data_IF_912867852649
#
_entry.id   IF_912867852649
#
_cell.length_a   1.000
_cell.length_b   1.000
_cell.length_c   1.000
_cell.angle_alpha   90.00
_cell.angle_beta   90.00
_cell.angle_gamma   90.00
#
_symmetry.space_group_name_H-M   'P 1'
#
loop_
_entity.id
_entity.type
_entity.pdbx_description
1 polymer ?
#
# COMPACT_ATOMS: atom_id res chain seq x y z
N UNK A 1 -35.24 12.08 -31.21
CA UNK A 1 -34.94 12.59 -29.37
C UNK A 1 -35.06 11.15 -28.82
N UNK A 2 -33.86 10.54 -29.05
CA UNK A 2 -33.69 9.41 -28.35
C UNK A 2 -31.57 9.30 -28.41
N UNK A 3 -31.56 9.56 -27.50
CA UNK A 3 -29.73 9.21 -27.41
C UNK A 3 -29.29 10.02 -26.10
N UNK A 4 -29.71 10.59 -25.04
CA UNK A 4 -28.96 11.24 -23.76
C UNK A 4 -29.65 10.34 -22.94
N UNK A 5 -30.55 10.33 -22.62
CA UNK A 5 -31.10 9.64 -21.28
C UNK A 5 -30.39 8.21 -20.94
N UNK A 6 -30.20 7.17 -21.98
CA UNK A 6 -29.67 6.27 -21.96
C UNK A 6 -28.03 6.21 -21.31
N UNK A 7 -27.21 7.46 -22.29
CA UNK A 7 -26.03 7.25 -21.66
C UNK A 7 -26.40 8.20 -20.01
N UNK A 8 -26.91 8.59 -19.48
CA UNK A 8 -27.09 9.19 -18.25
C UNK A 8 -27.32 8.02 -17.49
N UNK A 9 -28.09 7.07 -17.79
CA UNK A 9 -28.91 6.13 -17.60
C UNK A 9 -27.35 4.77 -17.00
N UNK A 10 -26.57 4.51 -18.59
CA UNK A 10 -25.74 3.49 -17.91
C UNK A 10 -24.69 4.45 -17.44
N UNK A 11 -24.16 5.20 -17.42
CA UNK A 11 -23.48 5.73 -16.12
C UNK A 11 -23.74 6.15 -15.15
N UNK A 12 -24.40 6.31 -15.12
CA UNK A 12 -25.51 6.06 -13.26
C UNK A 12 -25.64 4.81 -12.87
N UNK A 13 -25.61 3.24 -13.87
CA UNK A 13 -25.77 2.32 -13.33
C UNK A 13 -24.38 1.34 -13.89
N UNK A 14 -23.27 2.16 -13.69
CA UNK A 14 -22.44 1.61 -12.93
C UNK A 14 -22.35 1.20 -11.47
N UNK A 15 -22.38 0.14 -11.38
CA UNK A 15 -22.30 -0.43 -10.18
C UNK A 15 -21.32 0.10 -9.32
N UNK A 16 -21.92 1.01 -8.26
CA UNK A 16 -21.23 1.63 -7.49
C UNK A 16 -20.48 0.39 -6.48
N UNK A 17 -19.30 0.30 -7.05
CA UNK A 17 -18.44 -0.78 -6.26
C UNK A 17 -18.47 -0.38 -4.62
N UNK A 18 -19.27 -0.78 -4.05
CA UNK A 18 -18.77 -1.38 -2.30
C UNK A 18 -18.18 -1.79 -2.21
N UNK A 19 -17.11 -1.24 -1.08
CA UNK A 19 -16.17 -1.82 -0.25
C UNK A 19 -17.07 -3.15 0.27
N UNK A 20 -15.94 -4.39 0.23
CA UNK A 20 -16.59 -5.35 1.12
C UNK A 20 -15.41 -6.13 2.20
N UNK A 21 -14.99 -6.23 3.41
CA UNK A 21 -13.95 -6.30 4.03
C UNK A 21 -13.76 -7.66 3.36
N UNK A 22 -12.47 -8.34 3.45
CA UNK A 22 -11.92 -9.34 3.04
C UNK A 22 -11.43 -9.47 4.61
N UNK A 23 -11.82 -11.42 4.94
CA UNK A 23 -11.40 -11.97 6.12
C UNK A 23 -9.74 -12.01 5.94
N UNK A 24 -8.78 -11.36 6.33
CA UNK A 24 -7.14 -11.64 6.52
C UNK A 24 -7.16 -12.46 7.61
N UNK A 25 -6.14 -13.52 7.08
CA UNK A 25 -5.72 -14.71 8.18
C UNK A 25 -3.62 -14.19 8.20
N UNK A 26 -3.27 -14.10 9.55
CA UNK A 26 -1.81 -13.91 9.76
C UNK A 26 -1.42 -15.12 10.39
N UNK A 27 -1.67 -16.01 10.86
CA UNK A 27 -1.57 -17.43 11.52
C UNK A 27 0.27 -17.59 11.34
N UNK A 28 0.86 -17.27 9.88
CA UNK A 28 2.09 -17.89 10.14
C UNK A 28 2.53 -16.27 9.61
N UNK A 29 3.66 -15.70 10.19
CA UNK A 29 4.83 -14.41 9.76
C UNK A 29 6.05 -14.91 9.72
N UNK A 30 6.86 -14.24 8.48
CA UNK A 30 8.43 -14.39 8.63
C UNK A 30 8.85 -13.20 8.32
N UNK A 31 10.10 -13.76 9.24
CA UNK A 31 11.09 -12.42 9.59
C UNK A 31 12.38 -12.62 8.92
N UNK A 32 12.58 -11.65 7.92
CA UNK A 32 13.63 -12.21 7.02
C UNK A 32 15.19 -10.82 6.95
N UNK A 33 16.41 -11.49 8.09
CA UNK A 33 17.17 -10.75 7.97
C UNK A 33 18.52 -11.40 7.65
N UNK A 34 19.48 -10.61 6.99
CA UNK A 34 20.94 -11.08 6.87
C UNK A 34 21.66 -10.65 8.48
N UNK A 35 21.24 -10.43 9.51
CA UNK A 35 21.76 -10.46 10.82
C UNK A 35 22.07 -11.58 11.27
N UNK A 36 22.86 -12.03 12.54
CA UNK A 36 23.47 -13.20 13.13
C UNK A 36 22.46 -12.96 14.06
N UNK A 37 22.46 -14.31 14.44
CA UNK A 37 21.04 -15.63 15.02
C UNK A 37 20.80 -14.08 16.28
N UNK A 38 21.42 -13.80 17.20
CA UNK A 38 21.05 -13.31 18.16
C UNK A 38 20.37 -11.51 17.81
N UNK A 39 20.52 -11.40 17.24
CA UNK A 39 20.53 -9.94 16.59
C UNK A 39 19.34 -9.98 15.61
N UNK A 40 19.13 -10.86 15.39
CA UNK A 40 17.42 -11.75 14.02
C UNK A 40 16.60 -11.57 15.15
N UNK A 41 16.63 -12.41 16.73
CA UNK A 41 15.93 -12.62 17.45
C UNK A 41 15.10 -11.22 17.90
N UNK A 42 16.26 -10.45 18.26
CA UNK A 42 16.42 -8.76 18.64
C UNK A 42 15.56 -8.19 17.49
N UNK A 43 16.04 -8.27 16.60
CA UNK A 43 14.78 -7.49 15.39
C UNK A 43 14.02 -8.39 15.58
N UNK A 44 12.94 -9.46 15.41
CA UNK A 44 11.97 -10.10 15.82
C UNK A 44 10.80 -10.04 16.68
N UNK A 45 11.29 -9.63 17.93
CA UNK A 45 10.97 -9.67 19.12
C UNK A 45 10.48 -8.06 19.17
N UNK A 46 11.06 -7.33 18.50
CA UNK A 46 10.54 -5.47 18.00
C UNK A 46 9.72 -5.53 16.90
N UNK A 47 9.51 -6.44 15.85
CA UNK A 47 8.50 -6.35 14.93
C UNK A 47 7.52 -7.14 15.76
N UNK A 48 7.47 -8.25 16.10
CA UNK A 48 6.27 -8.26 17.09
C UNK A 48 6.06 -7.38 17.89
N UNK A 49 6.15 -6.74 18.71
CA UNK A 49 6.00 -5.96 19.23
C UNK A 49 5.59 -4.42 18.58
N UNK A 50 5.54 -4.54 17.43
CA UNK A 50 4.95 -3.44 15.97
C UNK A 50 4.41 -3.95 15.81
N UNK A 51 3.70 -5.07 15.43
CA UNK A 51 2.38 -5.71 15.00
C UNK A 51 1.75 -6.35 15.74
N UNK A 52 1.62 -5.95 17.41
CA UNK A 52 0.96 -6.45 18.22
C UNK A 52 -1.01 -6.30 17.46
N UNK A 53 -0.79 -5.29 17.13
CA UNK A 53 -2.20 -5.14 16.44
C UNK A 53 -2.92 -6.60 15.82
N UNK A 54 -2.15 -7.08 15.02
CA UNK A 54 -2.20 -8.65 14.40
C UNK A 54 -2.65 -9.67 15.89
N UNK A 55 -2.77 -9.35 17.16
CA UNK A 55 -2.79 -10.52 17.97
C UNK A 55 -1.55 -11.30 18.46
N UNK A 56 -1.67 -12.09 19.52
CA UNK A 56 -0.93 -13.22 19.64
C UNK A 56 -0.81 -14.67 18.79
N UNK A 57 -1.36 -14.65 18.01
CA UNK A 57 -2.39 -15.89 17.66
C UNK A 57 -1.32 -16.32 16.28
N UNK A 58 -0.79 -15.00 15.63
CA UNK A 58 0.48 -15.41 14.90
C UNK A 58 1.77 -16.58 15.47
N UNK A 59 2.26 -17.75 14.10
CA UNK A 59 3.33 -18.74 14.86
C UNK A 59 4.56 -17.66 13.84
N UNK A 60 5.40 -17.29 14.65
CA UNK A 60 6.47 -16.44 13.91
C UNK A 60 8.01 -17.06 13.75
N UNK A 61 8.28 -17.67 12.44
CA UNK A 61 9.26 -17.83 11.90
C UNK A 61 10.36 -16.80 11.89
N UNK A 62 11.64 -17.37 12.01
CA UNK A 62 13.01 -15.94 11.99
C UNK A 62 14.11 -16.71 11.36
N UNK A 63 14.19 -16.13 9.81
CA UNK A 63 14.95 -16.45 8.69
C UNK A 63 16.22 -16.01 8.97
N UNK A 64 17.57 -15.95 9.34
CA UNK A 64 18.71 -15.22 9.47
C UNK A 64 19.17 -15.46 8.33
N UNK A 65 20.54 -15.03 8.63
CA UNK A 65 21.90 -14.56 7.73
C UNK A 65 21.82 -15.96 7.31
N UNK A 66 22.25 -17.34 7.53
CA UNK A 66 22.73 -18.50 7.18
C UNK A 66 21.69 -19.15 6.24
N UNK A 67 20.12 -18.49 6.84
CA UNK A 67 19.10 -19.43 5.99
C UNK A 67 18.68 -18.98 4.99
N UNK A 68 19.54 -17.67 5.00
CA UNK A 68 18.66 -16.35 3.71
C UNK A 68 20.15 -15.94 2.21
N UNK A 69 21.06 -16.41 2.76
CA UNK A 69 22.33 -16.02 2.14
C UNK A 69 21.90 -16.36 0.41
N UNK A 70 21.37 -17.39 -0.08
CA UNK A 70 21.03 -16.98 -1.29
C UNK A 70 19.17 -16.73 -1.70
N UNK A 71 19.27 -16.13 -2.78
CA UNK A 71 17.90 -16.12 -2.97
C UNK A 71 17.02 -17.16 -3.43
N UNK A 72 17.71 -18.24 -4.04
CA UNK A 72 17.03 -19.58 -4.02
C UNK A 72 16.47 -20.60 -2.45
N UNK A 73 17.67 -20.45 -1.69
CA UNK A 73 17.29 -21.06 -0.36
C UNK A 73 16.08 -20.18 0.48
N UNK A 74 16.17 -18.35 0.02
CA UNK A 74 15.39 -18.09 1.00
C UNK A 74 14.07 -17.91 -0.01
N UNK A 75 13.76 -18.39 -1.34
CA UNK A 75 12.29 -18.63 -1.83
C UNK A 75 11.98 -20.17 -1.56
N UNK A 76 12.92 -21.28 -1.50
CA UNK A 76 12.94 -22.53 -1.41
C UNK A 76 11.91 -22.58 0.19
N UNK A 77 12.74 -21.61 1.34
CA UNK A 77 11.85 -22.00 2.84
C UNK A 77 10.96 -20.99 2.38
N UNK A 78 10.66 -19.87 2.28
CA UNK A 78 8.86 -19.00 1.78
C UNK A 78 8.33 -19.64 1.10
N UNK A 79 8.50 -21.04 -0.07
CA UNK A 79 7.84 -21.78 -0.78
C UNK A 79 7.15 -23.17 0.33
N UNK A 80 8.41 -23.46 1.69
CA UNK A 80 8.38 -24.36 1.98
C UNK A 80 7.12 -24.04 3.34
N UNK A 81 7.42 -23.01 4.13
CA UNK A 81 6.94 -22.63 4.85
C UNK A 81 5.34 -21.94 5.09
N UNK A 82 5.55 -21.25 3.64
CA UNK A 82 3.99 -20.69 3.52
C UNK A 82 3.82 -19.52 4.54
N UNK A 83 4.46 -18.61 4.55
CA UNK A 83 4.00 -17.42 5.35
C UNK A 83 2.64 -16.66 4.57
N UNK A 84 1.65 -16.02 5.19
CA UNK A 84 0.59 -14.96 5.09
C UNK A 84 1.32 -13.63 5.17
N UNK A 85 2.41 -13.55 5.71
CA UNK A 85 3.08 -11.99 5.78
C UNK A 85 4.72 -12.49 5.76
N UNK A 86 5.58 -11.94 5.11
CA UNK A 86 6.56 -11.54 4.65
C UNK A 86 7.09 -10.19 5.53
N UNK A 87 8.04 -10.17 6.64
CA UNK A 87 8.58 -8.93 6.68
C UNK A 87 10.51 -9.10 7.03
N UNK A 88 10.19 -7.78 6.27
CA UNK A 88 11.86 -7.40 5.74
C UNK A 88 12.44 -5.89 5.87
N UNK A 89 13.70 -6.24 5.56
CA UNK A 89 14.10 -4.41 5.22
C UNK A 89 14.83 -4.18 3.93
N UNK A 90 14.83 -3.26 3.18
CA UNK A 90 15.38 -2.74 2.11
C UNK A 90 17.13 -3.24 1.95
N UNK A 91 17.25 -3.53 0.89
CA UNK A 91 19.17 -3.41 0.72
C UNK A 91 19.45 -4.54 1.80
N UNK A 92 18.51 -5.96 2.04
CA UNK A 92 18.89 -6.62 2.35
C UNK A 92 20.30 -7.55 2.17
N UNK A 93 21.41 -8.33 2.89
CA UNK A 93 22.19 -8.52 2.37
C UNK A 93 23.34 -7.42 1.37
N UNK A 94 22.93 -6.21 1.48
CA UNK A 94 23.65 -5.37 0.99
C UNK A 94 23.91 -4.14 1.58
N UNK A 95 25.21 -3.62 1.57
CA UNK A 95 25.52 -2.31 2.07
C UNK A 95 25.27 -1.20 1.47
N UNK A 96 24.43 -1.43 0.34
CA UNK A 96 24.00 -0.38 -0.26
C UNK A 96 22.46 0.76 -0.01
N UNK A 97 22.19 -0.21 1.51
CA UNK A 97 21.34 0.79 2.05
C UNK A 97 21.29 2.10 2.26
N UNK A 98 22.72 2.73 2.59
CA UNK A 98 23.63 3.86 2.59
C UNK A 98 23.47 5.06 1.63
N UNK A 99 22.89 4.26 0.12
CA UNK A 99 22.29 4.86 -1.15
C UNK A 99 20.58 4.77 -1.16
N UNK A 100 20.33 6.16 -1.50
CA UNK A 100 18.93 6.40 -1.52
C UNK A 100 18.25 5.59 -3.18
N UNK A 101 18.65 4.47 -3.55
CA UNK A 101 18.48 4.46 -4.89
C UNK A 101 17.90 2.69 -5.17
N UNK A 102 17.92 2.04 -4.59
CA UNK A 102 17.24 0.85 -5.00
C UNK A 102 16.60 -0.05 -3.16
N UNK A 103 15.70 -0.67 -3.53
CA UNK A 103 14.76 -1.75 -2.63
C UNK A 103 16.30 -3.12 -2.49
N UNK A 104 16.75 -3.05 -3.41
CA UNK A 104 17.85 -4.55 -3.41
C UNK A 104 17.11 -5.29 -3.93
N UNK A 105 18.31 -6.20 -4.56
CA UNK A 105 17.65 -7.45 -5.58
C UNK A 105 17.01 -8.73 -4.53
N UNK A 106 17.03 -8.63 -3.39
CA UNK A 106 16.48 -10.00 -2.75
C UNK A 106 14.94 -9.55 -2.52
N UNK A 107 14.71 -8.29 -1.71
CA UNK A 107 13.23 -7.53 -1.77
C UNK A 107 12.79 -7.67 -3.64
N UNK A 108 13.00 -7.10 -4.38
CA UNK A 108 12.70 -7.11 -5.56
C UNK A 108 12.12 -8.81 -6.17
N UNK A 109 13.38 -9.61 -5.79
CA UNK A 109 12.44 -10.55 -6.45
C UNK A 109 11.90 -11.41 -5.38
N UNK A 110 11.89 -11.21 -4.32
CA UNK A 110 10.39 -11.67 -2.91
C UNK A 110 9.09 -10.88 -3.26
N UNK A 111 9.24 -9.48 -3.69
CA UNK A 111 8.01 -8.72 -3.95
C UNK A 111 7.71 -9.31 -5.46
N UNK A 112 8.26 -9.80 -6.58
CA UNK A 112 7.56 -10.54 -7.90
C UNK A 112 7.40 -12.41 -7.46
N UNK A 113 8.29 -13.11 -7.13
CA UNK A 113 7.64 -14.38 -6.89
C UNK A 113 7.06 -14.82 -6.27
N UNK A 114 6.68 -14.04 -4.72
CA UNK A 114 6.13 -14.75 -3.71
C UNK A 114 4.34 -14.02 -3.99
N UNK A 115 3.32 -14.20 -3.22
CA UNK A 115 1.85 -13.74 -3.70
C UNK A 115 1.94 -13.72 -2.06
N UNK A 116 2.49 -14.10 -1.21
CA UNK A 116 2.05 -13.13 0.12
C UNK A 116 2.22 -11.45 -0.17
N UNK A 117 1.96 -10.74 1.13
CA UNK A 117 1.98 -9.50 1.39
C UNK A 117 3.89 -9.42 2.42
N UNK A 118 4.92 -8.35 1.66
CA UNK A 118 6.01 -8.01 2.29
C UNK A 118 5.78 -6.92 2.99
N UNK A 119 5.99 -6.97 4.03
CA UNK A 119 6.34 -5.64 4.80
C UNK A 119 7.97 -5.32 4.76
N UNK A 120 8.24 -3.75 4.58
CA UNK A 120 9.42 -3.62 4.23
C UNK A 120 9.78 -2.58 5.44
N UNK A 121 10.27 -2.63 6.13
CA UNK A 121 10.93 -1.85 7.40
C UNK A 121 11.97 -0.71 6.90
N UNK A 122 12.54 0.76 7.42
CA UNK A 122 13.55 1.01 7.34
C UNK A 122 14.77 0.01 7.52
N UNK A 123 15.90 0.17 6.96
CA UNK A 123 17.10 -0.33 7.41
C UNK A 123 17.35 -0.60 8.98
N UNK A 124 17.41 -1.94 9.65
CA UNK A 124 17.95 -1.73 11.17
C UNK A 124 19.04 -1.13 12.06
N UNK A 125 20.14 -1.17 10.29
CA UNK A 125 21.33 -0.31 11.18
C UNK A 125 21.04 1.27 10.75
N UNK A 126 19.85 1.74 10.24
CA UNK A 126 19.93 3.08 10.49
C UNK A 126 19.35 3.04 11.26
N UNK A 127 19.59 3.15 12.75
CA UNK A 127 19.18 2.94 14.13
C UNK A 127 17.69 4.48 14.42
N UNK A 128 18.24 5.36 13.72
CA UNK A 128 17.46 6.57 14.43
C UNK A 128 15.98 6.65 13.26
N UNK A 129 16.47 6.16 11.84
CA UNK A 129 14.92 5.89 11.27
C UNK A 129 14.03 4.89 11.86
N UNK A 130 14.81 3.32 12.49
CA UNK A 130 14.37 2.27 12.81
C UNK A 130 13.55 2.13 14.03
N UNK A 131 14.32 2.98 14.41
CA UNK A 131 13.69 3.27 15.95
C UNK A 131 12.51 4.43 16.18
N UNK A 132 12.52 5.35 15.31
CA UNK A 132 11.43 6.30 14.99
C UNK A 132 10.32 5.46 14.58
N UNK A 133 10.60 4.39 13.56
CA UNK A 133 8.91 3.85 12.94
C UNK A 133 8.68 2.78 13.50
N UNK A 134 9.56 2.10 14.55
CA UNK A 134 9.04 0.81 14.91
C UNK A 134 8.25 0.57 16.61
N UNK A 135 7.40 2.19 16.62
CA UNK A 135 6.71 2.57 17.60
C UNK A 135 5.35 1.73 17.54
N UNK A 136 4.32 2.08 16.87
CA UNK A 136 3.13 1.85 16.71
C UNK A 136 2.31 1.98 15.30
N UNK A 137 1.21 1.91 15.21
CA UNK A 137 0.35 1.79 13.67
C UNK A 137 -0.99 1.94 14.24
N UNK A 138 -0.68 3.38 14.94
CA UNK A 138 -1.88 4.18 14.98
C UNK A 138 -2.39 4.88 13.90
N UNK A 139 -1.31 5.49 13.22
CA UNK A 139 -2.29 5.57 11.76
C UNK A 139 -1.16 5.54 10.26
N UNK A 140 -2.32 4.84 9.83
CA UNK A 140 -1.99 3.83 8.38
C UNK A 140 -2.59 4.68 7.50
N UNK A 141 -2.06 4.39 6.26
CA UNK A 141 -2.28 5.46 4.75
C UNK A 141 -2.29 4.27 3.88
N UNK A 142 -3.28 3.57 3.35
CA UNK A 142 -3.20 3.10 1.69
C UNK A 142 -2.96 4.07 0.49
N UNK A 143 -2.54 3.79 -0.49
CA UNK A 143 -2.24 4.62 -1.40
C UNK A 143 -2.09 3.44 -2.69
N UNK A 144 -2.85 3.79 -3.79
CA UNK A 144 -2.57 3.42 -5.09
C UNK A 144 -2.96 3.98 -6.13
N UNK A 145 -2.83 4.12 -7.15
CA UNK A 145 -3.32 4.36 -8.49
C UNK A 145 -5.04 4.32 -8.70
N UNK A 146 -5.32 3.10 -8.35
CA UNK A 146 -6.71 2.79 -8.38
C UNK A 146 -7.43 2.58 -7.21
N UNK A 147 -8.13 3.40 -6.54
CA UNK A 147 -8.54 2.63 -5.21
C UNK A 147 -9.76 2.17 -5.17
N UNK A 148 -11.19 2.20 -6.38
CA UNK A 148 -12.35 2.17 -6.07
C UNK A 148 -12.23 1.12 -6.53
N UNK A 149 -12.88 -0.03 -5.49
CA UNK A 149 -13.17 -1.56 -6.11
C UNK A 149 -12.51 -2.54 -4.61
N UNK A 150 -11.14 -1.56 -4.73
CA UNK A 150 -9.88 -2.44 -4.12
C UNK A 150 -10.12 -2.52 -2.68
N UNK A 151 -10.63 -3.41 -2.37
CA UNK A 151 -11.07 -4.49 -1.08
C UNK A 151 -9.62 -5.05 -0.03
N UNK A 152 -8.82 -5.34 -0.78
CA UNK A 152 -7.90 -5.91 -0.44
C UNK A 152 -7.12 -5.31 -0.35
N UNK A 153 -6.49 -4.30 -0.28
CA UNK A 153 -5.87 -3.25 -0.35
C UNK A 153 -6.48 -2.39 1.23
N UNK A 154 -7.60 -2.24 1.56
CA UNK A 154 -8.23 -1.32 2.39
C UNK A 154 -8.45 -2.35 3.57
N UNK A 155 -9.02 -3.53 3.36
CA UNK A 155 -8.93 -4.54 4.18
C UNK A 155 -7.29 -4.98 4.97
N UNK A 156 -6.47 -4.70 4.06
CA UNK A 156 -4.93 -4.97 4.69
C UNK A 156 -4.72 -3.17 5.85
N UNK A 157 -4.95 -2.58 4.93
CA UNK A 157 -4.26 -1.14 5.87
C UNK A 157 -5.41 -1.08 7.30
N UNK A 158 -7.14 -1.21 6.84
CA UNK A 158 -7.77 -1.37 8.02
C UNK A 158 -7.00 -3.10 9.17
N UNK A 159 -6.60 -3.61 9.09
CA UNK A 159 -6.44 -5.09 10.08
C UNK A 159 -5.04 -4.77 10.15
N UNK A 160 -3.93 -3.43 9.97
CA UNK A 160 -3.23 -3.07 10.86
C UNK A 160 -3.35 -1.76 11.26
N UNK A 161 -4.09 -1.28 11.05
CA UNK A 161 -4.44 0.28 11.90
C UNK A 161 -4.77 -0.58 13.14
N UNK A 162 -3.92 0.20 14.27
CA UNK A 162 -4.45 -0.08 15.73
C UNK A 162 -5.83 0.54 16.44
N UNK A 163 -6.19 0.18 17.31
CA UNK A 163 -7.83 0.49 17.35
C UNK A 163 -7.98 1.81 17.87
N UNK A 164 -8.97 2.44 17.56
CA UNK A 164 -9.35 3.81 17.96
C UNK A 164 -8.05 4.73 17.01
N UNK A 165 -7.39 4.14 16.32
CA UNK A 165 -6.46 4.84 15.13
C UNK A 165 -7.03 5.50 13.90
N UNK A 166 -5.76 5.81 12.89
CA UNK A 166 -6.65 6.75 11.93
C UNK A 166 -6.02 6.02 10.86
N UNK A 167 -7.35 5.54 10.01
CA UNK A 167 -6.93 5.06 8.17
C UNK A 167 -7.16 6.02 7.18
N UNK A 168 -5.79 6.65 6.83
CA UNK A 168 -5.90 7.59 5.50
C UNK A 168 -5.91 6.62 4.59
N UNK A 169 -7.25 6.76 3.52
CA UNK A 169 -7.46 6.02 1.98
C UNK A 169 -7.12 7.17 1.08
N UNK A 170 -6.10 7.43 0.90
CA UNK A 170 -5.77 8.49 -0.32
C UNK A 170 -5.72 7.97 -1.72
N UNK A 171 -6.48 8.91 -2.60
CA UNK A 171 -6.76 8.82 -4.09
C UNK A 171 -5.88 9.60 -4.73
N UNK A 172 -4.44 10.13 -5.25
CA UNK A 172 -4.67 11.71 -6.19
C UNK A 172 -4.60 10.96 -7.71
N UNK A 173 -5.36 12.15 -8.24
CA UNK A 173 -5.40 11.82 -9.68
C UNK A 173 -4.35 13.08 -10.37
N UNK A 174 -3.88 12.26 -11.20
CA UNK A 174 -2.19 12.73 -12.12
C UNK A 174 -2.29 13.67 -12.90
N UNK A 175 -2.10 14.90 -12.47
CA UNK A 175 -2.61 16.41 -13.43
C UNK A 175 -1.78 16.31 -15.02
N UNK A 176 -0.72 15.40 -14.79
CA UNK A 176 0.00 15.26 -16.66
C UNK A 176 -0.57 14.35 -17.26
N UNK A 177 -1.35 13.17 -16.80
CA UNK A 177 -2.29 12.05 -17.16
C UNK A 177 -3.61 12.56 -17.66
N UNK A 178 -4.15 13.67 -16.41
CA UNK A 178 -5.62 14.23 -16.91
C UNK A 178 -5.46 15.29 -18.07
N UNK A 179 -4.01 15.85 -18.18
CA UNK A 179 -4.01 16.91 -19.28
C UNK A 179 -3.89 16.61 -20.04
N UNK A 180 -3.57 15.46 -20.96
CA UNK A 180 -2.90 14.70 -21.92
C UNK A 180 -4.21 14.61 -22.43
N UNK A 181 -5.38 14.14 -21.23
CA UNK A 181 -6.38 13.20 -22.02
C UNK A 181 -7.56 14.98 -22.31
N UNK A 182 -7.08 16.05 -21.78
CA UNK A 182 -7.93 16.65 -22.29
C UNK A 182 -7.44 17.82 -23.36
N UNK A 183 -6.00 17.61 -23.44
CA UNK A 183 -5.51 17.84 -24.94
C UNK A 183 -6.12 17.00 -26.30
N UNK A 184 -6.33 15.67 -25.52
CA UNK A 184 -7.07 15.15 -26.56
C UNK A 184 -8.50 15.12 -27.41
N UNK A 185 -8.91 15.42 -26.20
CA UNK A 185 -10.38 15.61 -26.39
C UNK A 185 -10.94 17.08 -26.91
N UNK A 186 -9.83 17.80 -26.69
CA UNK A 186 -9.98 19.51 -27.44
C UNK A 186 -9.60 19.43 -28.91
N UNK A 187 -8.98 18.39 -29.41
CA UNK A 187 -9.16 18.07 -30.93
C UNK A 187 -10.75 17.69 -31.31
N UNK A 188 -11.38 17.04 -30.87
CA UNK A 188 -13.08 16.76 -31.46
C UNK A 188 -13.77 18.26 -31.08
N UNK A 189 -13.84 18.77 -32.56
CA UNK A 189 -14.45 19.95 -32.59
C UNK A 189 -16.17 20.08 -32.11
N UNK A 190 -16.80 19.03 -32.37
CA UNK A 190 -17.88 18.84 -31.11
C UNK A 190 -18.45 19.23 -30.12
N UNK A 191 -16.82 18.96 -28.90
CA UNK A 191 -17.09 18.58 -27.33
C UNK A 191 -16.57 20.05 -27.18
N UNK A 192 -17.25 20.35 -26.42
CA UNK A 192 -17.20 21.71 -25.13
C UNK A 192 -15.87 21.41 -24.22
N UNK A 193 -14.61 21.81 -24.38
CA UNK A 193 -13.40 21.36 -23.95
C UNK A 193 -13.45 21.67 -22.46
N UNK A 194 -14.03 22.70 -22.38
CA UNK A 194 -14.26 23.84 -20.93
C UNK A 194 -14.96 22.97 -19.96
N UNK A 195 -16.39 22.70 -20.61
CA UNK A 195 -17.41 21.70 -19.54
C UNK A 195 -16.79 20.38 -19.13
N UNK A 196 -16.46 19.84 -20.85
CA UNK A 196 -15.93 18.43 -20.61
C UNK A 196 -15.06 17.89 -19.39
N UNK A 197 -13.91 19.12 -19.34
CA UNK A 197 -12.86 19.27 -18.61
C UNK A 197 -13.14 19.31 -16.97
N UNK A 198 -14.76 19.99 -16.68
CA UNK A 198 -14.92 20.18 -15.01
C UNK A 198 -15.50 18.79 -14.65
N UNK A 199 -16.33 18.93 -15.74
CA UNK A 199 -17.51 17.11 -15.83
C UNK A 199 -16.56 16.57 -15.70
N UNK A 200 -15.74 16.09 -16.19
CA UNK A 200 -14.69 14.66 -16.22
C UNK A 200 -13.90 15.07 -14.56
N UNK A 201 -12.93 15.94 -14.28
CA UNK A 201 -12.38 15.78 -13.27
C UNK A 201 -13.90 15.82 -11.86
N UNK A 202 -14.70 16.53 -11.87
CA UNK A 202 -15.60 16.06 -10.80
C UNK A 202 -16.02 14.87 -10.81
N UNK A 203 -16.15 13.82 -11.92
CA UNK A 203 -16.46 12.42 -12.00
C UNK A 203 -15.44 11.50 -11.60
N UNK A 204 -14.05 11.74 -11.89
CA UNK A 204 -12.96 11.44 -11.52
C UNK A 204 -12.82 11.27 -9.93
N UNK A 205 -13.15 12.30 -9.32
CA UNK A 205 -12.75 12.94 -7.81
C UNK A 205 -13.93 12.38 -7.11
N UNK A 206 -14.92 12.19 -7.77
CA UNK A 206 -16.16 11.58 -7.04
C UNK A 206 -16.25 9.95 -6.96
N UNK A 207 -16.07 9.32 -7.87
CA UNK A 207 -16.08 7.84 -7.71
C UNK A 207 -14.66 7.07 -6.46
N UNK A 208 -13.93 7.61 -6.34
CA UNK A 208 -13.20 7.46 -4.97
C UNK A 208 -13.55 8.31 -4.09
N UNK A 209 -13.85 9.10 -3.85
CA UNK A 209 -14.78 9.69 -2.69
C UNK A 209 -16.19 9.00 -2.06
N UNK A 210 -16.80 8.65 -3.27
CA UNK A 210 -18.25 7.43 -2.90
C UNK A 210 -17.19 6.31 -2.26
N UNK A 211 -16.53 5.51 -2.94
CA UNK A 211 -15.69 4.70 -2.84
C UNK A 211 -15.48 4.65 -0.71
N UNK A 212 -14.48 5.07 -0.78
CA UNK A 212 -13.93 5.65 0.69
C UNK A 212 -15.53 6.11 1.86
N UNK A 213 -16.32 6.78 1.62
CA UNK A 213 -17.42 6.88 2.16
C UNK A 213 -18.07 5.32 2.61
N UNK A 214 -18.26 4.23 1.34
CA UNK A 214 -18.59 3.00 1.63
C UNK A 214 -18.07 2.24 2.38
N UNK A 215 -16.54 1.98 2.46
CA UNK A 215 -15.52 1.70 3.20
C UNK A 215 -15.66 1.95 4.65
N UNK A 216 -15.75 3.22 5.19
CA UNK A 216 -16.15 3.96 6.23
C UNK A 216 -16.85 3.40 6.83
N UNK A 217 -18.63 3.41 6.08
CA UNK A 217 -19.73 2.88 6.78
C UNK A 217 -19.66 0.83 7.23
N UNK A 218 -18.92 0.53 5.93
CA UNK A 218 -18.92 -1.57 5.92
C UNK A 218 -18.18 -1.41 7.58
N UNK A 219 -16.75 -0.61 7.41
CA UNK A 219 -15.65 -0.86 9.07
C UNK A 219 -16.55 -0.46 10.17
N UNK A 220 -17.59 0.80 10.01
CA UNK A 220 -18.33 1.02 11.16
C UNK A 220 -19.38 0.17 11.60
N UNK A 221 -19.95 -0.54 10.29
CA UNK A 221 -21.31 -1.40 10.39
C UNK A 221 -20.50 -3.15 11.27
N UNK A 222 -19.35 -3.30 10.75
CA UNK A 222 -18.49 -4.20 11.32
C UNK A 222 -18.18 -3.95 13.06
N UNK A 223 -18.31 -2.81 13.39
CA UNK A 223 -18.22 -2.28 14.98
C UNK A 223 -16.52 -2.11 14.72
N UNK A 224 -15.69 -2.08 13.37
CA UNK A 224 -14.36 -1.35 14.01
C UNK A 224 -15.21 0.43 14.61
N UNK A 225 -13.63 -0.06 15.20
CA UNK A 225 -12.93 1.67 15.81
C UNK A 225 -12.10 2.64 15.43
N UNK A 226 -12.12 2.18 14.05
CA UNK A 226 -11.16 3.03 13.32
C UNK A 226 -11.87 4.42 12.87
N UNK A 227 -10.83 5.37 12.62
CA UNK A 227 -10.93 6.80 12.22
C UNK A 227 -11.11 6.52 10.74
N UNK A 228 -11.95 6.45 9.62
CA UNK A 228 -11.44 6.55 8.37
C UNK A 228 -11.50 7.67 7.51
N UNK A 229 -10.00 8.19 6.70
CA UNK A 229 -10.46 9.80 6.24
C UNK A 229 -9.98 9.63 5.16
N UNK A 230 -10.44 10.51 4.31
CA UNK A 230 -10.59 10.24 2.98
C UNK A 230 -9.34 11.47 2.29
N UNK A 231 -8.36 11.31 1.74
CA UNK A 231 -7.43 11.99 0.81
C UNK A 231 -7.76 12.05 -0.78
N UNK A 232 -8.91 12.83 -1.24
CA UNK A 232 -9.05 12.75 -2.65
C UNK A 232 -8.44 14.03 -3.21
N UNK A 233 -7.78 14.21 -3.98
CA UNK A 233 -7.14 15.45 -4.56
C UNK A 233 -6.89 15.61 -6.30
N UNK A 234 -6.18 15.92 -6.82
CA UNK A 234 -5.50 16.31 -7.78
C UNK A 234 -3.82 16.76 -7.59
N UNK A 235 -2.97 16.10 -8.08
CA UNK A 235 -1.69 16.11 -7.98
C UNK A 235 -0.41 15.68 -9.01
N UNK A 236 0.98 16.26 -8.99
CA UNK A 236 1.75 15.17 -8.95
C UNK A 236 1.91 14.19 -7.86
N UNK A 237 1.45 12.34 -8.42
CA UNK A 237 1.29 11.85 -7.33
C UNK A 237 2.70 11.27 -6.17
N UNK A 238 3.62 11.06 -6.33
CA UNK A 238 5.13 10.96 -5.87
C UNK A 238 4.84 12.31 -5.01
N UNK A 239 4.93 13.69 -5.01
CA UNK A 239 4.97 14.84 -4.59
C UNK A 239 4.02 14.85 -3.24
N UNK A 240 2.15 14.52 -4.16
CA UNK A 240 1.20 14.63 -3.00
C UNK A 240 1.80 13.34 -2.38
N UNK A 241 1.89 12.11 -2.42
CA UNK A 241 1.50 10.87 -1.47
C UNK A 241 3.40 11.25 -0.48
N UNK A 242 3.98 11.66 -0.95
CA UNK A 242 5.27 12.50 -0.05
C UNK A 242 4.57 13.23 1.42
N UNK A 243 3.98 14.39 0.94
CA UNK A 243 3.73 15.29 1.59
C UNK A 243 2.13 14.93 2.64
N UNK A 244 1.37 13.85 2.12
CA UNK A 244 0.14 13.46 3.13
C UNK A 244 0.98 12.63 4.15
N UNK A 245 2.03 12.10 3.71
CA UNK A 245 2.86 10.76 4.80
C UNK A 245 3.50 11.83 5.85
N UNK A 246 3.70 13.04 5.30
CA UNK A 246 4.73 14.31 6.44
C UNK A 246 3.54 14.71 7.33
N UNK A 247 2.22 15.44 6.66
CA UNK A 247 1.38 15.96 6.78
C UNK A 247 0.34 15.47 8.55
N UNK A 248 0.35 13.87 7.75
CA UNK A 248 -0.11 13.30 8.93
C UNK A 248 0.71 12.40 9.66
N UNK A 249 1.67 12.85 9.71
CA UNK A 249 2.93 11.91 10.32
C UNK A 249 2.35 9.82 10.21
N UNK A 250 1.97 9.81 8.90
CA UNK A 250 2.04 7.79 8.53
C UNK A 250 2.87 7.29 9.15
N UNK A 251 2.52 6.15 10.00
CA UNK A 251 3.61 5.36 10.43
C UNK A 251 3.10 4.04 9.61
N UNK A 252 2.92 3.52 8.91
CA UNK A 252 2.75 2.69 7.92
C UNK A 252 1.78 2.78 6.87
N UNK A 253 2.87 3.30 5.71
CA UNK A 253 2.04 2.92 4.21
C UNK A 253 1.83 1.69 3.65
N UNK A 254 0.12 1.53 2.79
CA UNK A 254 0.07 0.23 2.39
C UNK A 254 -0.16 0.41 0.94
N UNK A 255 0.45 -0.68 0.13
CA UNK A 255 0.74 -0.32 -1.54
C UNK A 255 0.52 -1.45 -2.43
N UNK A 256 -0.02 -1.60 -3.26
CA UNK A 256 0.02 -2.84 -3.91
C UNK A 256 1.06 -2.85 -4.82
N UNK A 257 1.78 -3.64 -5.00
CA UNK A 257 2.68 -3.82 -6.18
C UNK A 257 2.38 -4.74 -7.36
N UNK A 258 1.24 -5.71 -7.32
CA UNK A 258 0.94 -6.62 -8.69
C UNK A 258 -0.31 -5.73 -8.98
N UNK A 259 -0.24 -5.51 -10.01
CA UNK A 259 -1.68 -5.49 -10.93
C UNK A 259 -1.94 -6.27 -12.06
N UNK A 260 -3.24 -6.91 -11.91
CA UNK A 260 -3.78 -8.56 -12.46
C UNK A 260 -3.24 -8.92 -13.97
N UNK A 261 -2.42 -7.40 -14.40
CA UNK A 261 -1.51 -8.07 -15.67
C UNK A 261 -0.19 -7.54 -15.61
N UNK A 262 0.28 -7.51 -14.92
CA UNK A 262 1.50 -6.83 -14.27
C UNK A 262 2.83 -7.25 -13.92
N UNK A 263 4.26 -6.98 -14.13
CA UNK A 263 5.46 -6.98 -13.57
C UNK A 263 5.27 -6.59 -11.82
N UNK A 264 5.52 -7.19 -10.93
CA UNK A 264 5.51 -6.30 -9.65
C UNK A 264 6.28 -5.02 -9.92
N UNK A 265 6.14 -4.57 -9.21
CA UNK A 265 6.39 -3.22 -8.40
C UNK A 265 6.07 -2.02 -9.45
N UNK A 266 5.44 -2.41 -10.31
CA UNK A 266 4.72 -1.04 -11.57
C UNK A 266 4.10 0.58 -11.19
N UNK A 267 3.89 0.88 -11.68
CA UNK A 267 3.32 2.26 -11.14
C UNK A 267 3.64 3.13 -10.61
N UNK A 268 3.23 3.61 -9.22
CA UNK A 268 3.72 4.31 -8.27
C UNK A 268 4.58 3.97 -7.05
N UNK A 269 4.10 1.95 -6.81
CA UNK A 269 4.48 1.48 -5.39
C UNK A 269 6.34 1.51 -5.51
N UNK A 270 7.22 1.11 -6.76
CA UNK A 270 8.36 1.68 -6.73
C UNK A 270 8.79 2.84 -6.42
N UNK A 271 8.65 3.96 -7.46
CA UNK A 271 9.28 5.39 -6.87
C UNK A 271 8.75 5.72 -5.21
N UNK A 272 7.72 5.50 -4.72
CA UNK A 272 6.85 5.22 -3.25
C UNK A 272 8.07 4.66 -2.36
N UNK A 273 8.36 4.01 -2.64
CA UNK A 273 9.50 2.31 -1.73
C UNK A 273 10.57 3.04 -1.33
N UNK A 274 10.93 3.46 -2.94
CA UNK A 274 12.35 4.24 -3.51
C UNK A 274 12.43 5.26 -2.23
N UNK A 275 11.94 6.14 -2.24
CA UNK A 275 11.62 7.48 -1.40
C UNK A 275 11.22 7.62 0.03
N UNK A 276 10.30 6.62 0.35
CA UNK A 276 9.89 6.27 1.64
C UNK A 276 10.23 5.39 2.47
N UNK A 277 11.83 6.14 2.88
CA UNK A 277 12.78 5.20 3.53
C UNK A 277 12.59 5.33 5.01
N UNK A 278 11.90 5.78 5.33
CA UNK A 278 11.84 6.17 6.93
C UNK A 278 10.70 5.45 7.45
N UNK A 279 9.66 4.96 7.18
CA UNK A 279 8.21 4.61 7.46
C UNK A 279 8.55 2.95 6.96
N UNK A 280 7.95 2.21 7.28
CA UNK A 280 7.35 0.78 6.93
C UNK A 280 6.24 0.76 6.03
N UNK A 281 6.63 0.05 5.22
CA UNK A 281 5.83 0.19 4.06
C UNK A 281 5.48 -1.44 3.75
N UNK A 282 3.86 -2.14 3.63
CA UNK A 282 3.40 -3.23 3.39
C UNK A 282 2.60 -3.19 1.49
N UNK A 283 3.56 -4.23 1.47
CA UNK A 283 3.65 -4.15 -0.14
C UNK A 283 2.68 -5.46 -0.47
N UNK A 284 1.71 -5.29 -0.99
CA UNK A 284 0.35 -6.45 -1.37
C UNK A 284 0.49 -6.82 -2.77
#
# INVERSE_FOLDING_TARGET
MIKVDQFESVFKSAAKLSFKRQELSFQKIAVVTDLEEAEAKTLAARVRAFLQVLGDGPEWIVLDRAQSETVEQLLGLVAQEKPELLVTYRNLHSAAWRWPHSLGPRLDVLTQATSCPVMVLPHPRDVSAFDASMQHTEVVMAVTDHLVGDSRLVSYAASFTEKGGDLFLAHIEDDAIFERYIEVISKIPSIDTDNAREQILKQLLKEPRDYIESCRRELKEEGSDLRVHSEVRTGHHLTEYKKLVEDHSVQLLVLNTKDEDQLAMHGLAFPLAVELRQIPLLMV
#
